data_IF_319338623475
#
_entry.id   IF_319338623475
#
_cell.length_a   1.000
_cell.length_b   1.000
_cell.length_c   1.000
_cell.angle_alpha   90.00
_cell.angle_beta   90.00
_cell.angle_gamma   90.00
#
_symmetry.space_group_name_H-M   'P 1'
#
loop_
_entity.id
_entity.type
_entity.pdbx_description
1 polymer ?
#
# COMPACT_ATOMS: atom_id res chain seq x y z
N UNK A 1 9.93 31.09 44.38
CA UNK A 1 10.81 30.09 45.08
C UNK A 1 11.82 29.50 44.15
N UNK A 2 12.69 29.08 43.95
CA UNK A 2 14.26 29.91 43.58
C UNK A 2 14.50 30.41 42.56
N UNK A 3 15.25 31.37 42.08
CA UNK A 3 15.64 32.62 42.04
C UNK A 3 17.10 32.75 41.82
N UNK A 4 17.30 33.58 41.30
CA UNK A 4 18.99 34.18 40.56
C UNK A 4 19.47 33.18 40.27
N UNK A 5 20.35 33.13 39.37
CA UNK A 5 21.34 34.71 38.61
C UNK A 5 20.80 35.01 37.20
N UNK A 6 21.59 35.44 36.30
CA UNK A 6 23.06 36.05 35.84
C UNK A 6 23.27 36.09 34.35
N UNK A 7 23.53 37.06 33.65
CA UNK A 7 24.83 38.58 33.77
C UNK A 7 26.40 37.87 33.53
N UNK A 8 27.50 38.21 32.37
CA UNK A 8 26.66 38.96 31.74
C UNK A 8 28.19 39.03 30.51
N UNK A 9 28.43 39.65 29.77
CA UNK A 9 29.08 40.28 28.60
C UNK A 9 30.75 39.65 28.68
N UNK A 10 31.06 39.71 27.49
CA UNK A 10 31.82 40.28 25.96
C UNK A 10 33.31 40.34 26.63
N UNK A 11 34.04 40.00 25.54
CA UNK A 11 35.32 39.50 24.78
C UNK A 11 36.66 38.66 25.12
N UNK A 12 37.52 39.14 24.02
CA UNK A 12 38.85 39.19 24.24
C UNK A 12 39.78 37.82 24.53
N UNK A 13 40.35 37.15 23.40
CA UNK A 13 41.61 36.67 22.55
C UNK A 13 42.47 35.50 23.65
N UNK A 14 43.26 34.52 22.47
CA UNK A 14 44.65 34.23 22.82
C UNK A 14 44.72 32.43 23.46
N UNK A 15 45.85 32.30 22.57
CA UNK A 15 46.50 30.99 22.70
C UNK A 15 45.86 30.02 22.51
N UNK A 16 46.32 28.56 21.80
CA UNK A 16 47.38 28.31 21.37
C UNK A 16 47.71 26.96 22.25
N UNK A 17 48.44 25.86 21.18
CA UNK A 17 48.83 24.68 21.80
C UNK A 17 48.39 24.08 20.82
N UNK A 18 48.40 22.65 20.23
CA UNK A 18 50.10 22.41 19.99
C UNK A 18 49.97 21.16 18.52
N UNK A 19 51.05 21.14 17.93
CA UNK A 19 51.29 19.90 17.43
C UNK A 19 52.30 20.33 15.48
N UNK A 20 53.28 20.58 16.27
CA UNK A 20 54.23 20.71 14.54
C UNK A 20 55.81 20.41 14.85
N UNK A 21 56.33 20.08 14.07
CA UNK A 21 56.68 19.83 12.60
C UNK A 21 57.55 18.34 11.98
N UNK A 22 57.66 18.40 11.05
CA UNK A 22 58.75 17.97 10.01
C UNK A 22 59.52 16.62 9.69
N UNK A 23 59.96 16.51 8.48
CA UNK A 23 60.61 15.36 7.86
C UNK A 23 62.56 15.10 8.31
N UNK A 24 62.76 13.86 8.14
CA UNK A 24 64.04 13.36 7.19
C UNK A 24 63.88 12.49 7.01
N UNK A 25 63.77 11.64 5.42
CA UNK A 25 64.73 11.42 4.82
C UNK A 25 65.88 10.32 4.86
N UNK A 26 65.70 9.39 3.91
CA UNK A 26 66.97 9.17 3.26
C UNK A 26 66.75 7.75 2.14
N UNK A 27 67.45 7.34 1.34
CA UNK A 27 67.19 6.87 -0.16
C UNK A 27 69.14 5.77 0.77
N UNK A 28 68.76 4.53 -0.51
CA UNK A 28 70.23 3.66 -0.68
C UNK A 28 69.95 2.29 -1.43
N UNK A 29 70.81 2.28 -2.27
CA UNK A 29 70.61 1.18 -4.22
C UNK A 29 70.23 0.30 -3.70
N UNK A 30 69.97 -0.62 -4.64
CA UNK A 30 70.55 -1.75 -6.05
C UNK A 30 71.31 -3.31 -4.89
N UNK A 31 71.13 -4.57 -5.87
CA UNK A 31 71.20 -4.25 -7.15
C UNK A 31 70.15 -6.15 -7.24
N UNK A 32 70.13 -6.10 -8.52
CA UNK A 32 69.60 -7.10 -9.85
C UNK A 32 70.31 -8.51 -9.68
N UNK A 33 69.42 -9.48 -9.94
CA UNK A 33 69.34 -11.04 -10.13
C UNK A 33 68.88 -11.10 -10.97
N UNK A 34 68.58 -12.77 -11.60
CA UNK A 34 67.97 -13.12 -12.95
C UNK A 34 67.04 -14.30 -12.62
N UNK A 35 65.97 -14.25 -13.70
CA UNK A 35 65.25 -15.28 -13.59
C UNK A 35 65.51 -16.37 -14.61
N UNK A 36 64.96 -17.63 -14.81
CA UNK A 36 65.33 -18.44 -15.11
C UNK A 36 64.10 -19.39 -15.83
N UNK A 37 63.95 -19.73 -16.95
CA UNK A 37 62.83 -19.80 -17.09
C UNK A 37 62.50 -21.32 -17.58
N UNK A 38 62.38 -22.44 -16.94
CA UNK A 38 62.20 -24.19 -17.22
C UNK A 38 60.49 -23.86 -17.78
N UNK A 39 60.82 -24.32 -18.97
CA UNK A 39 59.53 -24.84 -20.09
C UNK A 39 58.90 -26.12 -19.89
N UNK A 40 57.89 -26.37 -19.94
CA UNK A 40 57.23 -27.88 -19.15
C UNK A 40 56.19 -28.15 -20.26
N UNK A 41 56.03 -28.68 -21.37
CA UNK A 41 55.04 -28.72 -22.72
C UNK A 41 53.44 -28.83 -22.40
N UNK A 42 53.09 -27.75 -22.65
CA UNK A 42 51.38 -27.71 -23.37
C UNK A 42 50.81 -28.55 -23.03
N UNK A 43 49.94 -29.53 -21.87
CA UNK A 43 48.79 -30.26 -21.83
C UNK A 43 47.94 -29.89 -23.05
N UNK A 44 47.70 -30.42 -23.75
CA UNK A 44 46.31 -30.09 -24.75
C UNK A 44 44.95 -30.41 -24.10
N UNK A 45 44.95 -29.31 -23.59
CA UNK A 45 43.52 -29.65 -22.83
C UNK A 45 41.95 -29.54 -24.13
N UNK A 46 41.64 -30.20 -23.87
CA UNK A 46 40.24 -30.62 -25.13
C UNK A 46 39.56 -29.26 -24.51
N UNK A 47 39.64 -28.58 -25.51
CA UNK A 47 38.47 -27.47 -25.40
C UNK A 47 36.52 -28.01 -25.71
N UNK A 48 36.40 -29.14 -26.34
CA UNK A 48 35.16 -29.83 -26.48
C UNK A 48 34.73 -30.04 -25.26
N UNK A 49 35.52 -30.16 -24.03
CA UNK A 49 34.94 -30.63 -22.79
C UNK A 49 34.24 -29.17 -22.09
N UNK A 50 35.15 -28.15 -22.46
CA UNK A 50 34.38 -26.78 -22.06
C UNK A 50 33.35 -26.16 -22.87
N UNK A 51 33.21 -26.28 -23.55
CA UNK A 51 31.77 -26.26 -24.94
C UNK A 51 30.92 -26.96 -24.69
N UNK A 52 31.49 -28.57 -24.42
CA UNK A 52 30.49 -29.30 -24.21
C UNK A 52 29.60 -29.14 -22.57
N UNK A 53 29.91 -28.31 -21.34
CA UNK A 53 29.81 -27.90 -20.39
C UNK A 53 28.86 -26.37 -20.32
N UNK A 54 29.62 -25.89 -21.39
CA UNK A 54 28.70 -24.57 -21.23
C UNK A 54 27.56 -24.49 -22.16
N UNK A 55 27.43 -25.03 -22.86
CA UNK A 55 25.88 -26.04 -23.68
C UNK A 55 25.41 -26.79 -23.01
N UNK A 56 25.63 -27.57 -21.72
CA UNK A 56 25.05 -28.16 -20.73
C UNK A 56 24.32 -26.81 -19.84
N UNK A 57 25.06 -26.21 -19.77
CA UNK A 57 24.56 -25.57 -18.61
C UNK A 57 23.65 -24.27 -18.82
N UNK A 58 24.10 -24.17 -20.33
CA UNK A 58 23.24 -23.35 -20.99
C UNK A 58 21.58 -24.02 -20.79
N UNK A 59 21.65 -25.09 -21.35
CA UNK A 59 20.55 -26.28 -21.31
C UNK A 59 19.60 -25.52 -19.93
N UNK A 60 20.79 -26.67 -19.27
CA UNK A 60 19.76 -26.68 -17.56
C UNK A 60 19.01 -25.33 -17.17
N UNK A 61 19.79 -24.46 -17.84
CA UNK A 61 19.20 -22.88 -17.15
C UNK A 61 17.96 -22.27 -17.89
N UNK A 62 18.16 -23.34 -18.98
CA UNK A 62 16.76 -22.79 -20.27
C UNK A 62 15.39 -23.33 -19.88
N UNK A 63 15.97 -24.60 -19.26
CA UNK A 63 15.01 -25.69 -18.85
C UNK A 63 14.39 -25.22 -17.86
N UNK A 64 15.26 -24.90 -17.02
CA UNK A 64 14.47 -24.30 -15.41
C UNK A 64 13.88 -23.09 -15.51
N UNK A 65 14.65 -22.04 -16.36
CA UNK A 65 13.55 -20.95 -16.57
C UNK A 65 12.28 -21.31 -16.99
N UNK A 66 11.96 -22.21 -18.19
CA UNK A 66 10.87 -22.93 -18.67
C UNK A 66 9.94 -23.47 -17.81
N UNK A 67 10.54 -24.74 -16.96
CA UNK A 67 9.93 -24.87 -15.70
C UNK A 67 9.69 -23.72 -14.51
N UNK A 68 10.10 -22.80 -14.71
CA UNK A 68 9.58 -21.89 -13.45
C UNK A 68 8.47 -21.04 -14.12
N UNK A 69 8.85 -20.50 -15.58
CA UNK A 69 7.57 -19.53 -16.14
C UNK A 69 6.08 -20.56 -16.69
N UNK A 70 6.21 -22.20 -16.41
CA UNK A 70 5.01 -23.19 -16.69
C UNK A 70 4.64 -23.15 -15.06
N UNK A 71 5.73 -23.21 -14.39
CA UNK A 71 4.84 -23.47 -12.92
C UNK A 71 4.33 -21.71 -12.70
N UNK A 72 4.76 -20.50 -12.67
CA UNK A 72 3.87 -19.70 -12.68
C UNK A 72 2.49 -19.52 -13.44
N UNK A 73 2.92 -19.58 -14.41
CA UNK A 73 1.46 -19.81 -15.48
C UNK A 73 0.46 -21.23 -14.91
N UNK A 74 0.90 -22.15 -14.66
CA UNK A 74 0.01 -22.73 -14.38
C UNK A 74 -0.48 -22.99 -12.53
N UNK A 75 0.03 -21.60 -11.76
CA UNK A 75 -0.75 -21.90 -10.69
C UNK A 75 -1.76 -20.96 -11.15
N UNK A 76 -2.79 -21.73 -10.92
CA UNK A 76 -4.47 -20.92 -11.82
C UNK A 76 -4.71 -20.00 -10.01
N UNK A 77 -5.12 -18.71 -10.49
CA UNK A 77 -5.50 -17.76 -9.86
C UNK A 77 -5.63 -18.22 -8.50
N UNK A 78 -4.76 -18.75 -7.72
CA UNK A 78 -4.45 -18.59 -6.04
C UNK A 78 -4.72 -17.60 -5.05
N UNK A 79 -4.95 -16.57 -5.81
CA UNK A 79 -5.04 -15.55 -5.61
C UNK A 79 -7.20 -15.11 -4.34
N UNK A 80 -7.77 -15.73 -5.55
CA UNK A 80 -8.63 -15.71 -4.96
C UNK A 80 -9.06 -16.40 -3.98
N UNK A 81 -8.06 -17.95 -3.75
CA UNK A 81 -8.54 -18.99 -2.01
C UNK A 81 -8.03 -18.31 -0.77
N UNK A 82 -7.15 -16.58 -1.42
CA UNK A 82 -6.19 -16.15 0.06
C UNK A 82 -7.28 -14.74 1.10
N UNK A 83 -8.58 -15.43 0.58
CA UNK A 83 -9.79 -14.48 1.59
C UNK A 83 -10.54 -15.11 2.33
N UNK A 84 -9.93 -16.16 2.95
CA UNK A 84 -10.78 -16.93 3.78
C UNK A 84 -10.01 -16.51 5.88
N UNK A 85 -9.04 -15.76 5.71
CA UNK A 85 -8.85 -14.92 7.13
C UNK A 85 -8.58 -13.21 6.87
N UNK A 86 -10.01 -13.16 7.31
CA UNK A 86 -10.27 -11.75 6.90
C UNK A 86 -10.57 -11.12 8.28
N UNK A 87 -8.74 -10.82 8.71
CA UNK A 87 -7.98 -10.37 10.31
C UNK A 87 -8.78 -10.27 11.30
N UNK A 88 -7.97 -10.78 12.05
CA UNK A 88 -8.03 -11.29 13.57
C UNK A 88 -8.94 -12.53 13.76
N UNK A 89 -10.00 -12.74 12.83
CA UNK A 89 -10.39 -13.49 13.11
C UNK A 89 -11.88 -13.92 12.41
N UNK A 90 -12.22 -12.88 12.10
CA UNK A 90 -13.61 -12.49 11.08
C UNK A 90 -14.22 -13.46 10.00
N UNK A 91 -15.58 -13.59 10.03
CA UNK A 91 -15.95 -14.70 9.43
C UNK A 91 -17.25 -14.10 8.65
N UNK A 92 -17.31 -14.05 6.97
CA UNK A 92 -18.41 -13.91 6.31
C UNK A 92 -19.58 -14.23 6.60
N UNK A 93 -20.55 -13.74 7.12
CA UNK A 93 -21.76 -14.34 7.78
C UNK A 93 -23.03 -14.37 6.43
N UNK A 94 -23.02 -13.27 5.48
CA UNK A 94 -23.26 -12.85 4.00
C UNK A 94 -23.23 -12.03 3.01
N UNK A 95 -23.37 -12.00 1.69
CA UNK A 95 -22.93 -10.95 0.81
C UNK A 95 -23.35 -10.77 0.22
N UNK A 96 -23.38 -9.70 -0.91
CA UNK A 96 -24.69 -9.14 -2.06
C UNK A 96 -24.39 -9.63 -3.20
N UNK A 97 -23.11 -10.73 -3.51
CA UNK A 97 -22.24 -11.36 -4.48
C UNK A 97 -21.59 -10.25 -5.45
N UNK A 98 -21.36 -9.94 -6.72
CA UNK A 98 -20.52 -9.47 -6.99
C UNK A 98 -21.05 -8.79 -8.14
N UNK A 99 -22.08 -8.53 -8.50
CA UNK A 99 -22.86 -7.85 -9.41
C UNK A 99 -24.10 -7.46 -8.73
N UNK A 100 -24.76 -6.14 -9.58
CA UNK A 100 -26.23 -5.47 -9.17
C UNK A 100 -27.37 -6.22 -9.45
N UNK A 101 -27.39 -6.88 -10.09
CA UNK A 101 -28.50 -8.40 -10.32
C UNK A 101 -28.38 -9.63 -9.07
N UNK A 102 -26.88 -9.72 -8.51
CA UNK A 102 -27.20 -10.52 -7.11
C UNK A 102 -26.95 -9.66 -6.18
N UNK A 103 -26.94 -8.42 -6.12
CA UNK A 103 -27.58 -7.47 -4.94
C UNK A 103 -29.18 -7.74 -4.84
N UNK A 104 -29.70 -7.74 -5.61
CA UNK A 104 -30.94 -7.04 -5.57
C UNK A 104 -31.37 -8.89 -5.50
N UNK A 105 -30.94 -9.95 -6.22
CA UNK A 105 -31.66 -10.94 -5.88
C UNK A 105 -31.34 -11.79 -4.08
N UNK A 106 -30.17 -11.15 -3.57
CA UNK A 106 -30.01 -11.42 -2.21
C UNK A 106 -30.66 -10.15 -1.24
N UNK A 107 -31.52 -9.55 -1.32
CA UNK A 107 -31.90 -8.36 -0.98
C UNK A 107 -31.29 -7.38 -0.14
N UNK A 108 -29.52 -7.28 -1.15
CA UNK A 108 -28.91 -6.08 -0.24
C UNK A 108 -29.79 -4.51 -0.90
N UNK A 109 -28.84 -4.08 -0.51
CA UNK A 109 -29.65 -2.18 -0.60
C UNK A 109 -28.55 -0.97 -1.05
N UNK A 110 -28.82 -0.43 -1.57
CA UNK A 110 -27.69 0.81 -1.74
C UNK A 110 -27.61 1.54 -0.83
N UNK A 111 -25.96 2.00 -0.38
CA UNK A 111 -25.21 2.73 0.71
C UNK A 111 -24.94 3.86 -0.16
N UNK A 112 -25.05 4.98 -0.54
CA UNK A 112 -24.31 6.00 -0.72
C UNK A 112 -22.82 6.54 -0.09
N UNK A 113 -23.09 5.93 1.48
CA UNK A 113 -22.16 6.60 2.49
C UNK A 113 -20.58 5.56 2.62
N UNK A 114 -21.14 4.03 2.10
CA UNK A 114 -19.87 3.02 1.61
C UNK A 114 -20.10 2.93 0.17
N UNK A 115 -21.01 3.92 -0.73
CA UNK A 115 -20.82 3.33 -2.01
C UNK A 115 -20.93 2.26 -2.80
N UNK A 116 -22.03 1.33 -1.96
CA UNK A 116 -21.87 -0.09 -2.10
C UNK A 116 -22.87 -0.78 -2.17
N UNK A 117 -23.89 -1.95 -2.55
CA UNK A 117 -24.82 -2.67 -2.05
C UNK A 117 -24.42 -3.18 -0.60
N UNK A 118 -25.05 -3.66 0.51
CA UNK A 118 -25.06 -3.81 1.47
C UNK A 118 -26.46 -4.53 1.92
N UNK A 119 -26.09 -5.48 2.55
CA UNK A 119 -26.99 -6.28 3.12
C UNK A 119 -27.39 -5.78 4.23
N UNK A 120 -28.53 -5.96 4.48
CA UNK A 120 -29.59 -5.17 6.12
C UNK A 120 -29.07 -5.58 7.42
N UNK A 121 -28.61 -6.81 7.45
CA UNK A 121 -27.70 -7.27 8.60
C UNK A 121 -26.65 -6.37 8.63
N UNK A 122 -25.94 -6.31 7.92
CA UNK A 122 -24.45 -4.61 8.66
C UNK A 122 -25.03 -3.37 7.82
N UNK A 123 -25.98 -2.88 7.01
CA UNK A 123 -26.23 -1.82 7.10
C UNK A 123 -26.83 -0.77 8.61
N UNK A 124 -26.32 0.44 8.54
CA UNK A 124 -26.71 1.19 9.24
C UNK A 124 -27.58 2.16 9.02
N UNK A 125 -28.69 1.86 8.30
CA UNK A 125 -29.72 3.38 7.59
C UNK A 125 -29.94 4.35 8.53
N UNK A 126 -30.14 4.57 9.75
CA UNK A 126 -30.21 5.56 10.12
C UNK A 126 -29.20 6.76 10.41
N UNK A 127 -27.68 6.11 9.87
CA UNK A 127 -26.28 6.49 10.22
C UNK A 127 -26.07 6.89 9.01
N UNK A 128 -25.99 6.00 7.98
CA UNK A 128 -26.05 6.91 6.56
C UNK A 128 -26.92 7.85 6.05
N UNK A 129 -28.06 7.67 6.22
CA UNK A 129 -28.91 8.79 6.14
C UNK A 129 -28.48 10.13 6.98
N UNK A 130 -28.15 10.09 8.27
CA UNK A 130 -27.77 11.24 8.95
C UNK A 130 -26.46 12.16 8.53
N UNK A 131 -25.43 11.04 7.74
CA UNK A 131 -24.31 11.53 7.36
C UNK A 131 -24.27 12.32 5.83
N UNK A 132 -25.71 11.65 5.05
CA UNK A 132 -26.26 12.43 4.20
C UNK A 132 -26.26 13.37 4.39
N UNK A 133 -27.93 13.68 5.09
CA UNK A 133 -28.12 15.12 5.46
C UNK A 133 -27.56 16.04 5.72
N UNK A 134 -26.44 15.39 6.45
CA UNK A 134 -25.15 16.74 7.44
C UNK A 134 -24.12 17.18 7.01
N UNK A 135 -23.44 16.15 5.67
CA UNK A 135 -22.55 16.56 4.98
C UNK A 135 -22.55 16.52 3.43
N UNK A 136 -23.60 15.93 3.06
CA UNK A 136 -23.85 16.48 1.92
C UNK A 136 -24.42 17.35 1.37
N UNK A 137 -24.98 17.58 0.15
CA UNK A 137 -25.07 16.64 -1.20
C UNK A 137 -23.17 16.89 -1.55
N UNK A 138 -23.16 15.89 -2.38
CA UNK A 138 -21.61 15.85 -3.19
C UNK A 138 -22.07 15.65 -4.59
N UNK A 139 -21.53 15.99 -5.17
CA UNK A 139 -21.53 16.36 -7.13
C UNK A 139 -20.51 14.81 -7.39
N UNK A 140 -20.92 14.09 -8.09
CA UNK A 140 -20.72 13.20 -9.06
C UNK A 140 -20.30 13.49 -10.67
N UNK A 141 -18.93 13.17 -10.80
CA UNK A 141 -18.33 12.77 -12.35
C UNK A 141 -18.27 11.63 -12.89
N UNK A 142 -18.31 11.99 -14.12
CA UNK A 142 -17.52 10.64 -15.05
C UNK A 142 -15.99 11.06 -15.23
N UNK A 143 -15.51 12.01 -15.15
CA UNK A 143 -14.02 12.63 -15.60
C UNK A 143 -13.49 13.28 -14.05
N UNK A 144 -12.57 12.97 -13.83
CA UNK A 144 -11.74 13.92 -12.75
C UNK A 144 -11.44 15.54 -13.14
N UNK A 145 -11.97 15.74 -14.32
CA UNK A 145 -11.90 17.69 -14.23
C UNK A 145 -13.08 18.27 -13.59
N UNK A 146 -14.35 17.23 -13.33
CA UNK A 146 -15.73 17.70 -13.09
C UNK A 146 -16.11 17.88 -13.99
N UNK A 147 -16.16 17.40 -15.66
CA UNK A 147 -16.91 18.18 -16.92
C UNK A 147 -18.53 17.44 -17.00
N UNK A 148 -18.03 16.20 -16.32
CA UNK A 148 -19.24 15.37 -17.32
C UNK A 148 -19.84 15.24 -15.91
N UNK A 149 -21.02 16.11 -15.12
CA UNK A 149 -21.62 15.57 -14.44
C UNK A 149 -22.48 14.32 -14.25
N UNK A 150 -23.03 13.33 -13.23
CA UNK A 150 -23.37 11.96 -13.39
C UNK A 150 -25.20 12.79 -12.63
N UNK A 151 -25.85 11.86 -13.22
CA UNK A 151 -27.60 11.56 -12.32
C UNK A 151 -27.07 11.43 -11.17
N UNK A 152 -28.10 11.26 -9.91
CA UNK A 152 -28.30 10.64 -9.11
C UNK A 152 -28.77 9.42 -9.00
N UNK A 153 -29.53 8.99 -10.05
CA UNK A 153 -30.12 8.07 -10.46
C UNK A 153 -29.24 6.76 -11.24
N UNK A 154 -28.08 6.61 -11.76
CA UNK A 154 -27.21 5.78 -11.67
C UNK A 154 -26.01 5.53 -11.25
N UNK A 155 -25.81 6.71 -10.44
CA UNK A 155 -24.74 6.43 -8.82
C UNK A 155 -25.07 4.55 -8.45
N UNK A 156 -26.31 4.07 -8.40
CA UNK A 156 -26.10 2.63 -8.14
C UNK A 156 -25.87 1.72 -9.23
N UNK A 157 -25.47 2.20 -10.66
CA UNK A 157 -25.38 1.38 -11.19
C UNK A 157 -24.03 1.45 -12.24
N UNK A 158 -23.20 2.40 -11.76
CA UNK A 158 -21.77 3.30 -12.50
C UNK A 158 -20.74 2.52 -11.61
N UNK A 159 -19.67 1.71 -12.05
CA UNK A 159 -19.09 0.72 -12.02
C UNK A 159 -18.05 1.81 -10.91
N UNK A 160 -17.43 3.17 -11.61
CA UNK A 160 -16.18 3.96 -11.36
C UNK A 160 -16.69 5.62 -11.65
N UNK A 161 -16.65 6.27 -10.42
CA UNK A 161 -16.93 7.73 -10.79
C UNK A 161 -16.09 8.53 -9.91
N UNK A 162 -15.91 9.65 -10.17
CA UNK A 162 -15.13 11.19 -9.43
C UNK A 162 -15.69 11.74 -8.40
N UNK A 163 -15.22 12.22 -7.44
CA UNK A 163 -15.83 13.44 -6.27
C UNK A 163 -15.03 13.79 -5.72
N UNK A 164 -15.87 14.91 -4.51
CA UNK A 164 -14.56 15.57 -4.15
C UNK A 164 -14.13 14.60 -2.47
N UNK A 165 -12.78 15.62 -2.03
CA UNK A 165 -11.99 14.90 -1.52
C UNK A 165 -12.96 15.27 -0.06
N UNK A 166 -13.61 16.14 -0.21
CA UNK A 166 -15.15 16.49 1.23
C UNK A 166 -15.42 14.95 1.29
N UNK A 167 -16.19 14.32 0.20
CA UNK A 167 -16.62 12.82 0.24
C UNK A 167 -15.85 11.90 1.03
N UNK A 168 -14.86 12.04 0.74
CA UNK A 168 -13.64 10.72 1.08
C UNK A 168 -13.39 10.80 2.40
N UNK A 169 -13.32 11.71 2.85
CA UNK A 169 -13.44 12.06 4.25
C UNK A 169 -14.44 11.83 5.19
N UNK A 170 -16.01 12.29 4.67
CA UNK A 170 -16.29 11.91 5.59
C UNK A 170 -17.06 10.11 5.35
N UNK A 171 -17.26 9.49 4.16
CA UNK A 171 -16.93 8.07 3.97
C UNK A 171 -15.91 7.44 4.58
N UNK A 172 -14.62 8.02 5.05
CA UNK A 172 -13.46 7.28 5.90
C UNK A 172 -13.94 7.31 7.01
N UNK A 173 -14.86 8.27 8.01
CA UNK A 173 -15.10 8.60 9.10
C UNK A 173 -16.54 7.93 8.75
N UNK A 174 -17.17 7.91 8.96
CA UNK A 174 -18.88 7.12 8.12
C UNK A 174 -18.37 5.58 8.50
N UNK A 175 -17.09 4.73 8.00
CA UNK A 175 -16.84 3.71 8.15
C UNK A 175 -16.07 3.47 9.34
N UNK A 176 -15.08 3.96 9.94
CA UNK A 176 -14.48 3.87 11.20
C UNK A 176 -15.82 4.14 11.98
N UNK A 177 -16.86 5.00 12.23
CA UNK A 177 -17.75 4.81 13.07
C UNK A 177 -18.70 3.31 13.32
N UNK A 178 -19.02 3.33 11.68
CA UNK A 178 -19.77 1.75 11.96
C UNK A 178 -18.97 0.61 12.31
N UNK A 179 -17.25 0.23 12.49
CA UNK A 179 -16.71 -0.48 12.81
C UNK A 179 -16.64 -0.34 14.63
N UNK A 180 -17.13 0.76 15.14
CA UNK A 180 -16.88 1.25 16.28
C UNK A 180 -18.62 1.29 17.12
N UNK A 181 -19.32 0.62 16.52
CA UNK A 181 -20.80 0.71 16.45
C UNK A 181 -21.05 -0.74 16.69
N UNK A 182 -20.32 -1.61 15.44
CA UNK A 182 -20.61 -3.33 15.71
C UNK A 182 -19.52 -3.36 17.07
N UNK A 183 -18.39 -2.98 17.35
CA UNK A 183 -17.86 -3.39 18.26
C UNK A 183 -18.45 -3.32 19.68
N UNK A 184 -18.87 -2.16 19.95
CA UNK A 184 -20.26 -1.73 20.82
C UNK A 184 -21.08 -2.78 20.91
N UNK A 185 -21.64 -3.41 20.26
CA UNK A 185 -22.68 -4.10 20.02
C UNK A 185 -22.83 -5.48 19.43
N UNK A 186 -21.58 -6.38 19.17
CA UNK A 186 -21.85 -7.38 18.49
C UNK A 186 -22.72 -7.47 17.37
N UNK A 187 -22.90 -6.51 16.71
CA UNK A 187 -23.50 -6.90 15.29
C UNK A 187 -22.51 -6.90 14.22
N UNK A 188 -22.92 -7.46 13.26
CA UNK A 188 -22.50 -7.95 11.71
C UNK A 188 -21.67 -5.90 11.57
N UNK A 189 -20.51 -5.85 10.81
CA UNK A 189 -20.61 -4.63 10.10
C UNK A 189 -19.86 -5.34 8.26
N UNK A 190 -19.42 -4.23 7.75
CA UNK A 190 -18.93 -4.63 6.25
C UNK A 190 -17.26 -4.99 6.55
N UNK A 191 -16.98 -5.61 5.64
CA UNK A 191 -15.75 -6.36 5.51
C UNK A 191 -14.69 -5.24 5.16
N UNK A 192 -15.21 -3.99 4.60
CA UNK A 192 -14.39 -2.71 4.40
C UNK A 192 -14.41 -1.81 5.65
N UNK A 193 -15.11 -2.25 6.74
CA UNK A 193 -14.45 -1.30 7.96
C UNK A 193 -13.56 -2.04 9.03
N UNK A 194 -13.78 -3.64 9.06
CA UNK A 194 -12.43 -4.14 9.41
C UNK A 194 -11.30 -4.28 8.91
N UNK A 195 -10.92 -3.69 7.79
CA UNK A 195 -10.12 -4.04 6.70
C UNK A 195 -8.50 -2.73 7.59
N UNK A 196 -8.04 -3.50 8.36
CA UNK A 196 -6.59 -2.46 8.49
C UNK A 196 -5.97 -1.72 7.55
N UNK A 197 -6.09 -2.22 6.33
CA UNK A 197 -5.70 -1.27 5.41
C UNK A 197 -6.02 0.04 4.77
N UNK A 198 -7.57 0.12 4.87
CA UNK A 198 -8.52 1.02 4.90
C UNK A 198 -8.46 2.02 6.02
N UNK A 199 -8.58 1.33 7.08
CA UNK A 199 -8.53 2.07 8.53
C UNK A 199 -7.00 2.91 8.34
N UNK A 200 -5.96 2.17 8.57
CA UNK A 200 -4.75 2.76 7.88
C UNK A 200 -4.59 3.79 7.06
N UNK A 201 -5.33 3.60 5.75
CA UNK A 201 -5.43 4.79 4.69
C UNK A 201 -6.44 5.57 5.23
N UNK A 202 -7.23 5.97 5.81
CA UNK A 202 -8.25 6.92 6.79
C UNK A 202 -7.02 7.66 7.51
N UNK A 203 -6.27 6.45 8.52
CA UNK A 203 -5.43 7.42 9.10
C UNK A 203 -4.58 8.51 8.89
N UNK A 204 -3.68 7.83 7.60
CA UNK A 204 -2.38 8.45 7.04
C UNK A 204 -3.53 9.77 6.12
N UNK A 205 -4.53 9.79 5.68
CA UNK A 205 -4.99 10.70 5.32
C UNK A 205 -5.34 11.46 6.07
N UNK A 206 -6.07 11.81 7.18
CA UNK A 206 -6.73 12.86 8.41
C UNK A 206 -5.57 13.22 9.16
N UNK A 207 -4.71 12.40 9.35
CA UNK A 207 -3.11 12.81 10.11
C UNK A 207 -2.29 13.76 8.80
N UNK A 208 -2.38 14.02 7.75
CA UNK A 208 -1.62 14.85 6.88
C UNK A 208 -1.63 16.00 7.10
N UNK A 209 -0.07 17.04 7.32
CA UNK A 209 -0.13 18.12 7.99
C UNK A 209 -0.76 19.28 6.68
N UNK A 210 -1.04 18.79 5.44
CA UNK A 210 -1.61 19.61 4.05
C UNK A 210 -2.61 18.28 3.45
N UNK A 211 -3.31 18.87 4.06
CA UNK A 211 -4.61 17.55 2.83
C UNK A 211 -5.44 18.30 1.66
N UNK A 212 -6.25 17.96 0.81
CA UNK A 212 -6.60 18.77 -0.95
C UNK A 212 -7.98 19.58 -0.39
N UNK A 213 -8.34 20.84 -0.54
CA UNK A 213 -9.59 21.34 -0.32
C UNK A 213 -10.23 20.58 -0.51
N UNK A 214 -11.55 20.56 0.53
CA UNK A 214 -12.85 19.90 0.79
C UNK A 214 -13.34 19.80 -0.76
N UNK A 215 -13.49 20.98 -1.72
CA UNK A 215 -14.30 20.84 -2.68
C UNK A 215 -12.92 20.50 -3.91
N UNK A 216 -12.16 19.63 -3.49
CA UNK A 216 -11.09 19.22 -4.63
C UNK A 216 -11.47 17.98 -5.50
N UNK A 217 -12.13 18.23 -6.99
CA UNK A 217 -12.06 16.76 -7.30
C UNK A 217 -11.00 15.84 -7.91
N UNK A 218 -10.76 15.04 -6.69
CA UNK A 218 -9.93 14.30 -6.65
C UNK A 218 -9.84 12.49 -6.19
N UNK A 219 -11.00 12.36 -5.79
CA UNK A 219 -11.76 11.33 -5.39
C UNK A 219 -12.06 10.49 -5.95
N UNK A 220 -11.42 8.73 -6.66
CA UNK A 220 -11.68 7.84 -7.53
C UNK A 220 -12.61 7.05 -6.54
N UNK A 221 -13.79 6.55 -6.65
CA UNK A 221 -14.78 5.65 -5.66
C UNK A 221 -15.53 4.29 -7.21
N UNK A 222 -15.80 3.59 -6.37
CA UNK A 222 -15.85 2.24 -7.05
C UNK A 222 -17.22 1.58 -6.90
N UNK A 223 -18.15 1.30 -7.52
CA UNK A 223 -19.02 0.42 -7.00
C UNK A 223 -19.07 -0.79 -6.41
N UNK A 224 -18.99 -1.15 -5.08
CA UNK A 224 -18.59 -2.51 -4.08
C UNK A 224 -20.05 -2.86 -3.96
N UNK A 225 -19.93 -4.42 -3.72
CA UNK A 225 -20.60 -5.36 -3.27
C UNK A 225 -20.11 -5.78 -1.91
N UNK A 226 -20.68 -5.49 -0.32
CA UNK A 226 -20.12 -5.59 0.83
C UNK A 226 -20.58 -6.48 0.96
N UNK A 227 -19.45 -7.64 2.16
CA UNK A 227 -20.15 -8.58 2.81
C UNK A 227 -19.86 -8.24 4.21
N UNK A 228 -20.90 -8.94 4.61
CA UNK A 228 -21.13 -8.60 6.30
C UNK A 228 -20.58 -9.62 6.95
N UNK A 229 -19.80 -9.11 8.48
CA UNK A 229 -18.72 -9.98 8.78
C UNK A 229 -18.91 -9.95 10.20
N UNK A 230 -18.54 -10.86 11.06
CA UNK A 230 -18.49 -10.71 12.42
C UNK A 230 -17.21 -9.89 13.06
N UNK A 231 -17.13 -9.74 14.01
CA UNK A 231 -16.01 -9.06 15.05
C UNK A 231 -15.26 -10.09 16.07
N UNK A 232 -14.84 -11.05 15.73
CA UNK A 232 -14.59 -12.50 16.61
C UNK A 232 -13.03 -12.00 17.20
#
# INVERSE_FOLDING_TARGET
MINYSGSSSRSEDSEEGLFLPEKRSAETSSPSSKEEHVQMPPSRRSGWFSFFLIICSAITLGLLGLILTLAQYRRPTDLASKSHEYQGGSKVVIHCGDTVEEAHERGCVWDLMAFSYTHPSCLYPSESAMFIEKYGPWDWYYDQNGTQPVPAEVLTTTPHLYTTHGWHVVHCLYILKLLHLASMSGALVTDEAIALHHTQHCVDMISQPKYPDYAHIGTTVQLAFSRCVTLD
#
